data_IF_067130669155
#
_entry.id   IF_067130669155
#
_cell.length_a   1.000
_cell.length_b   1.000
_cell.length_c   1.000
_cell.angle_alpha   90.00
_cell.angle_beta   90.00
_cell.angle_gamma   90.00
#
_symmetry.space_group_name_H-M   'P 1'
#
loop_
_entity.id
_entity.type
_entity.pdbx_description
1 polymer ?
#
# COMPACT_ATOMS: atom_id res chain seq x y z
N UNK A 1 5.19 17.54 3.97
CA UNK A 1 4.83 16.61 4.02
C UNK A 1 4.59 15.15 3.52
N UNK A 2 5.79 14.21 4.22
CA UNK A 2 5.80 12.98 2.72
C UNK A 2 5.23 12.28 2.23
N UNK A 3 5.13 11.40 1.37
CA UNK A 3 4.43 11.23 -0.15
C UNK A 3 3.35 9.86 0.67
N UNK A 4 4.25 9.19 1.84
CA UNK A 4 3.47 8.18 2.87
C UNK A 4 1.83 9.24 3.38
N UNK A 5 2.34 10.05 4.28
CA UNK A 5 1.28 10.81 4.86
C UNK A 5 -0.09 11.54 4.03
N UNK A 6 0.37 11.61 2.33
CA UNK A 6 -0.46 12.21 1.42
C UNK A 6 -1.34 10.98 1.26
N UNK A 7 -0.66 10.25 0.91
CA UNK A 7 -1.73 8.65 -0.29
C UNK A 7 -2.56 8.10 1.54
N UNK A 8 -1.90 8.27 3.14
CA UNK A 8 -2.68 8.38 3.86
C UNK A 8 -4.09 9.00 4.05
N UNK A 9 -3.91 10.27 3.76
CA UNK A 9 -5.20 11.29 4.19
C UNK A 9 -5.82 11.16 2.64
N UNK A 10 -5.09 10.58 1.26
CA UNK A 10 -5.90 10.35 0.59
C UNK A 10 -7.18 8.73 0.86
N UNK A 11 -6.51 8.12 1.08
CA UNK A 11 -7.29 6.55 1.73
C UNK A 11 -8.01 7.45 2.49
N UNK A 12 -7.74 7.77 3.57
CA UNK A 12 -8.99 7.92 4.70
C UNK A 12 -9.98 8.79 4.31
N UNK A 13 -9.82 9.53 2.98
CA UNK A 13 -11.08 10.49 2.36
C UNK A 13 -11.77 9.73 1.68
N UNK A 14 -11.36 8.45 0.69
CA UNK A 14 -11.98 7.93 -0.44
C UNK A 14 -12.91 6.69 0.07
N UNK A 15 -12.47 6.52 1.78
CA UNK A 15 -13.02 5.94 2.11
C UNK A 15 -14.30 6.48 2.99
N UNK A 16 -14.37 7.68 2.68
CA UNK A 16 -15.93 8.27 2.82
C UNK A 16 -16.59 7.95 4.07
N UNK A 17 -15.76 7.36 5.36
CA UNK A 17 -16.61 6.73 6.64
C UNK A 17 -17.02 5.22 6.11
N UNK A 18 -17.32 4.46 4.86
CA UNK A 18 -17.61 3.06 4.75
C UNK A 18 -16.49 1.85 5.07
N UNK A 19 -15.63 2.54 5.18
CA UNK A 19 -14.60 1.25 4.97
C UNK A 19 -13.03 1.97 6.37
N UNK A 20 -12.13 1.00 6.30
CA UNK A 20 -11.28 1.19 7.74
C UNK A 20 -9.63 1.54 7.01
N UNK A 21 -8.98 2.22 7.21
CA UNK A 21 -7.41 1.75 6.83
C UNK A 21 -6.82 1.83 8.66
N UNK A 22 -5.86 0.50 8.27
CA UNK A 22 -5.30 0.07 9.61
C UNK A 22 -3.81 0.63 9.24
N UNK A 23 -2.87 1.08 9.71
CA UNK A 23 -1.44 1.91 10.05
C UNK A 23 -0.97 0.87 10.71
N UNK A 24 0.82 0.31 10.32
CA UNK A 24 1.31 -0.79 11.05
C UNK A 24 0.87 -1.51 11.56
N UNK A 25 0.02 -2.27 10.57
CA UNK A 25 -0.78 -3.37 11.00
C UNK A 25 0.35 -4.56 11.48
N UNK A 26 0.48 -5.19 12.71
CA UNK A 26 1.18 -5.86 13.04
C UNK A 26 2.50 -5.56 13.75
N UNK A 27 1.96 -4.47 15.21
CA UNK A 27 3.49 -4.07 15.88
C UNK A 27 4.57 -4.82 15.74
N UNK A 28 5.84 -4.41 15.41
CA UNK A 28 7.21 -5.14 15.62
C UNK A 28 7.60 -5.18 14.41
N UNK A 29 8.82 -5.93 13.66
CA UNK A 29 9.07 -6.52 13.22
C UNK A 29 8.53 -7.25 11.97
N UNK A 30 8.26 -6.69 11.00
CA UNK A 30 7.13 -7.17 9.71
C UNK A 30 5.64 -7.10 10.09
N UNK A 31 5.76 -5.46 10.68
CA UNK A 31 4.41 -4.38 10.22
C UNK A 31 4.53 -4.38 8.62
N UNK A 32 3.18 -4.43 8.14
CA UNK A 32 2.88 -3.46 6.85
C UNK A 32 2.25 -2.62 7.42
N UNK A 33 2.75 -1.79 6.37
CA UNK A 33 2.10 -0.36 6.54
C UNK A 33 0.91 0.03 6.20
N UNK A 34 -0.16 -0.49 5.66
CA UNK A 34 -1.52 -0.06 5.49
C UNK A 34 -2.17 -1.60 5.38
N UNK A 35 -3.32 -1.52 5.64
CA UNK A 35 -4.68 -2.16 5.49
C UNK A 35 -6.01 -1.50 5.31
N UNK A 36 -6.56 -1.65 3.99
CA UNK A 36 -7.77 -1.45 3.61
C UNK A 36 -8.54 -2.17 4.05
N UNK A 37 -9.81 -1.77 4.80
CA UNK A 37 -11.24 -2.61 4.75
C UNK A 37 -12.16 -1.56 4.59
N UNK A 38 -12.88 -2.61 3.26
CA UNK A 38 -14.76 -2.07 3.23
C UNK A 38 -15.34 -2.97 3.28
N UNK A 39 -16.53 -2.94 2.79
CA UNK A 39 -17.58 -3.85 2.77
C UNK A 39 -18.20 -3.79 1.17
N UNK A 40 -18.17 -5.20 0.78
CA UNK A 40 -18.19 -5.23 -0.49
C UNK A 40 -18.86 -6.13 -1.10
N UNK A 41 -20.36 -5.58 -2.19
CA UNK A 41 -21.23 -6.50 -2.42
C UNK A 41 -20.97 -7.34 -3.62
N UNK A 42 -20.69 -8.29 -3.46
CA UNK A 42 -20.38 -9.10 -4.83
C UNK A 42 -21.47 -9.57 -5.78
N UNK A 43 -21.18 -10.21 -7.00
CA UNK A 43 -22.29 -9.76 -8.01
C UNK A 43 -23.81 -11.00 -7.15
N UNK A 44 -23.47 -11.82 -6.14
CA UNK A 44 -24.26 -13.07 -5.89
C UNK A 44 -25.27 -11.71 -4.99
N UNK A 45 -25.15 -10.54 -4.93
CA UNK A 45 -25.57 -9.96 -3.49
C UNK A 45 -25.06 -9.81 -1.94
N UNK A 46 -24.07 -10.65 -1.99
CA UNK A 46 -23.87 -10.80 -0.24
C UNK A 46 -22.71 -9.98 -0.27
N UNK A 47 -23.23 -9.55 0.69
CA UNK A 47 -21.76 -8.75 1.47
C UNK A 47 -20.84 -9.08 2.10
N UNK A 48 -19.97 -8.74 1.67
CA UNK A 48 -18.49 -9.47 2.65
C UNK A 48 -17.65 -8.10 2.41
N UNK A 49 -16.23 -8.61 3.53
CA UNK A 49 -15.25 -7.61 4.27
C UNK A 49 -14.43 -7.85 3.20
N UNK A 50 -14.09 -6.76 2.10
CA UNK A 50 -13.28 -6.90 1.21
C UNK A 50 -11.46 -6.34 1.77
N UNK A 51 -10.38 -6.54 1.72
CA UNK A 51 -9.36 -6.30 2.17
C UNK A 51 -8.35 -6.36 1.01
N UNK A 52 -7.13 -5.06 1.53
CA UNK A 52 -6.50 -5.02 0.07
C UNK A 52 -5.11 -4.62 1.02
N UNK A 53 -3.74 -5.31 1.20
CA UNK A 53 -2.60 -5.35 1.53
C UNK A 53 -2.03 -4.17 0.72
N UNK A 54 -0.91 -3.14 1.40
CA UNK A 54 -0.01 -2.13 0.60
C UNK A 54 1.06 -1.57 1.79
N UNK A 55 2.13 -1.91 0.94
CA UNK A 55 3.47 -1.76 1.26
C UNK A 55 3.92 -0.40 0.62
N UNK A 56 4.23 0.24 1.59
CA UNK A 56 4.81 2.03 0.30
C UNK A 56 6.38 1.83 0.91
N UNK A 57 6.62 1.97 -0.55
CA UNK A 57 8.20 2.32 -0.28
C UNK A 57 8.94 3.84 -0.97
N UNK A 58 9.86 4.39 -0.63
CA UNK A 58 10.13 5.35 -1.09
C UNK A 58 11.86 5.00 -1.79
N UNK A 59 11.74 5.16 -3.38
CA UNK A 59 12.98 5.45 -4.23
C UNK A 59 13.51 7.02 -3.77
N UNK A 60 14.86 6.61 -2.96
CA UNK A 60 15.19 8.25 -2.96
C UNK A 60 16.56 8.44 -4.04
N UNK A 61 17.33 9.38 -4.43
CA UNK A 61 18.42 9.58 -5.01
C UNK A 61 19.50 8.99 -4.20
N UNK A 62 20.13 8.34 -4.85
CA UNK A 62 21.50 7.61 -4.36
C UNK A 62 21.32 6.59 -3.47
N UNK A 63 20.00 5.75 -3.75
CA UNK A 63 19.71 4.75 -2.54
C UNK A 63 19.31 3.19 -3.82
N UNK A 64 19.88 2.28 -3.34
CA UNK A 64 18.92 1.14 -3.90
C UNK A 64 17.99 0.96 -4.10
N UNK A 65 17.01 0.50 -5.27
CA UNK A 65 15.83 0.24 -5.68
C UNK A 65 15.18 -0.53 -4.93
N UNK A 66 14.14 -0.22 -3.80
CA UNK A 66 13.77 -0.69 -2.90
C UNK A 66 12.30 -1.74 -3.46
N UNK A 67 12.47 -1.97 -4.90
CA UNK A 67 11.27 -2.52 -5.23
C UNK A 67 11.48 -4.01 -4.92
N UNK A 68 12.62 -4.72 -4.75
CA UNK A 68 12.88 -6.55 -3.88
C UNK A 68 12.52 -6.29 -2.61
N UNK A 69 12.88 -5.32 -1.87
CA UNK A 69 12.81 -5.44 -0.66
C UNK A 69 11.06 -5.48 -0.36
N UNK A 70 10.59 -4.42 -0.66
CA UNK A 70 9.06 -4.06 -0.74
C UNK A 70 8.50 -5.78 -1.30
N UNK A 71 8.54 -5.91 -2.25
CA UNK A 71 8.21 -7.08 -2.25
C UNK A 71 8.28 -8.40 -1.58
N UNK A 72 9.38 -8.86 -0.98
CA UNK A 72 9.70 -9.56 0.22
C UNK A 72 8.64 -9.65 1.40
N UNK A 73 8.79 -8.16 1.82
CA UNK A 73 7.93 -7.56 3.29
C UNK A 73 6.25 -8.04 2.73
N UNK A 74 5.98 -6.81 2.01
CA UNK A 74 4.13 -7.51 1.17
C UNK A 74 3.94 -9.01 1.19
N UNK A 75 4.75 -9.71 0.80
CA UNK A 75 5.07 -11.70 0.64
C UNK A 75 4.68 -11.94 1.90
N UNK A 76 5.40 -11.88 2.86
CA UNK A 76 5.75 -11.79 4.16
C UNK A 76 4.07 -11.36 5.02
N UNK A 77 3.45 -10.12 4.83
CA UNK A 77 2.23 -9.71 5.16
C UNK A 77 0.95 -10.62 4.72
N UNK A 78 1.60 -10.94 3.51
CA UNK A 78 0.22 -11.45 2.64
C UNK A 78 0.15 -12.81 3.31
N UNK A 79 0.73 -13.84 3.64
CA UNK A 79 1.29 -14.67 4.38
C UNK A 79 0.37 -14.51 5.99
N UNK A 80 0.55 -13.82 6.37
CA UNK A 80 0.28 -13.61 7.69
C UNK A 80 -1.59 -13.50 7.77
N UNK A 81 -1.76 -12.52 6.61
CA UNK A 81 -3.16 -12.05 6.98
C UNK A 81 -3.78 -13.26 5.87
N UNK A 82 -3.90 -14.28 5.16
CA UNK A 82 -4.20 -15.31 4.02
C UNK A 82 -4.90 -14.30 3.19
N UNK A 83 -3.94 -12.97 2.77
CA UNK A 83 -4.67 -12.80 1.54
C UNK A 83 -3.66 -13.23 0.31
N UNK A 84 -4.34 -13.44 -0.93
CA UNK A 84 -3.78 -13.77 -2.18
C UNK A 84 -3.18 -12.74 -2.93
N UNK A 85 -3.49 -11.02 -2.66
CA UNK A 85 -3.00 -9.92 -3.33
C UNK A 85 -2.72 -8.86 -2.74
N UNK A 86 -2.42 -8.30 -3.10
CA UNK A 86 -1.71 -6.85 -2.35
C UNK A 86 -0.79 -5.39 -2.91
N UNK A 87 -0.39 -4.71 -2.76
CA UNK A 87 0.09 -3.80 -4.07
C UNK A 87 0.95 -3.12 -2.98
N UNK A 88 2.42 -3.06 -4.05
CA UNK A 88 3.81 -2.58 -3.71
C UNK A 88 3.74 -1.12 -4.54
N UNK A 89 3.53 0.12 -3.01
CA UNK A 89 3.17 1.77 -4.09
C UNK A 89 4.95 2.13 -3.74
N UNK A 90 5.48 2.55 -4.89
CA UNK A 90 7.09 2.96 -5.17
C UNK A 90 6.76 4.43 -5.53
N UNK A 91 7.20 5.26 -3.98
CA UNK A 91 6.85 6.89 -4.65
C UNK A 91 8.70 7.24 -4.94
N UNK A 92 8.67 7.11 -6.49
CA UNK A 92 10.39 7.77 -7.28
C UNK A 92 10.38 9.18 -7.01
N UNK A 93 11.24 9.12 -5.98
CA UNK A 93 11.95 10.64 -5.86
C UNK A 93 13.11 11.09 -6.40
N UNK A 94 13.56 10.13 -7.28
CA UNK A 94 14.82 10.38 -8.07
C UNK A 94 14.32 11.89 -9.01
N UNK A 95 15.52 12.25 -9.37
CA UNK A 95 15.51 13.67 -10.19
C UNK A 95 14.84 12.97 -11.77
N UNK A 96 13.35 13.65 -12.06
CA UNK A 96 13.07 13.16 -13.47
C UNK A 96 14.36 13.17 -14.40
N UNK A 97 13.77 11.76 -15.21
CA UNK A 97 14.88 12.08 -16.33
C UNK A 97 14.17 12.87 -17.36
N UNK A 98 15.09 14.49 -17.97
CA UNK A 98 14.09 15.16 -18.51
C UNK A 98 13.98 14.46 -20.06
N UNK A 99 12.83 13.76 -20.25
CA UNK A 99 12.29 13.04 -21.75
C UNK A 99 12.54 14.47 -23.32
N UNK A 100 13.70 14.47 -23.78
CA UNK A 100 13.77 15.56 -24.34
C UNK A 100 13.00 14.50 -25.41
N UNK A 101 11.69 14.88 -26.26
CA UNK A 101 11.23 14.60 -27.52
C UNK A 101 12.15 15.23 -28.40
N UNK A 102 12.99 14.53 -29.35
CA UNK A 102 13.85 14.99 -30.41
C UNK A 102 12.20 14.34 -31.56
#
# INVERSE_FOLDING_TARGET
MTPHVTLLGYLDRAMNGSGFVDREYGVGRGAMDLLIRWSHTGPDGRSTVQREALEVKTHRPGHADPTQAGIRQLDSCLLRLVLTTGHLVIFDQRPAVAFRIG
#
